data_IF_991893840767
#
_entry.id   IF_991893840767
#
_cell.length_a   1.000
_cell.length_b   1.000
_cell.length_c   1.000
_cell.angle_alpha   90.00
_cell.angle_beta   90.00
_cell.angle_gamma   90.00
#
_symmetry.space_group_name_H-M   'P 1'
#
loop_
_entity.id
_entity.type
_entity.pdbx_description
1 polymer ?
#
# COMPACT_ATOMS: atom_id res chain seq x y z
N UNK A 1 21.52 -49.19 34.06
CA UNK A 1 20.79 -48.25 34.45
C UNK A 1 21.16 -46.46 34.27
N UNK A 2 22.06 -46.20 33.22
CA UNK A 2 22.12 -44.99 32.82
C UNK A 2 21.78 -44.37 31.46
N UNK A 3 21.77 -45.72 30.85
CA UNK A 3 21.62 -45.72 29.47
C UNK A 3 20.17 -45.96 28.73
N UNK A 4 19.51 -46.24 29.55
CA UNK A 4 17.76 -46.61 29.18
C UNK A 4 16.98 -44.92 29.45
N UNK A 5 17.43 -44.11 30.57
CA UNK A 5 17.01 -42.55 30.72
C UNK A 5 17.02 -41.78 29.75
N UNK A 6 17.86 -41.65 29.14
CA UNK A 6 17.98 -40.69 28.11
C UNK A 6 17.90 -41.50 26.77
N UNK A 7 17.21 -42.58 26.71
CA UNK A 7 16.61 -42.08 25.24
C UNK A 7 14.91 -42.34 25.20
N UNK A 8 14.19 -42.02 26.27
CA UNK A 8 12.76 -41.93 26.86
C UNK A 8 12.85 -40.80 26.86
N UNK A 9 14.14 -39.87 27.09
CA UNK A 9 13.47 -37.99 27.14
C UNK A 9 14.05 -37.94 25.85
N UNK A 10 14.54 -38.45 24.50
CA UNK A 10 15.08 -37.91 23.57
C UNK A 10 13.23 -37.91 22.62
N UNK A 11 12.36 -38.96 22.69
CA UNK A 11 11.35 -39.09 22.07
C UNK A 11 10.03 -38.25 22.66
N UNK A 12 10.34 -37.51 24.00
CA UNK A 12 9.31 -36.75 24.21
C UNK A 12 8.63 -35.55 23.87
N UNK A 13 9.82 -35.18 22.68
CA UNK A 13 10.58 -33.90 22.49
C UNK A 13 10.72 -33.74 20.73
N UNK A 14 10.28 -34.65 20.37
CA UNK A 14 9.57 -34.10 18.86
C UNK A 14 8.36 -33.83 19.07
N UNK A 15 8.00 -32.21 18.98
CA UNK A 15 6.99 -31.41 18.59
C UNK A 15 6.21 -32.25 17.20
N UNK A 16 5.36 -32.67 17.02
CA UNK A 16 4.47 -33.10 16.08
C UNK A 16 3.99 -32.08 15.07
N UNK A 17 4.38 -32.60 13.83
CA UNK A 17 3.95 -31.36 12.99
C UNK A 17 2.17 -31.25 13.18
N UNK A 18 1.75 -29.87 12.71
CA UNK A 18 0.02 -29.56 13.56
C UNK A 18 0.02 -30.57 12.00
N UNK A 19 -1.20 -31.42 12.58
CA UNK A 19 -1.94 -32.11 11.83
C UNK A 19 -3.00 -30.70 10.75
N UNK A 20 -2.60 -31.30 9.91
CA UNK A 20 -2.98 -31.07 8.30
C UNK A 20 -4.68 -31.16 8.70
N UNK A 21 -5.56 -30.46 9.36
CA UNK A 21 -7.12 -30.60 9.29
C UNK A 21 -7.15 -30.52 7.51
N UNK A 22 -7.20 -31.85 7.22
CA UNK A 22 -7.75 -31.50 6.04
C UNK A 22 -9.20 -31.47 5.70
N UNK A 23 -9.56 -30.50 5.12
CA UNK A 23 -11.05 -29.62 4.82
C UNK A 23 -11.91 -30.81 4.78
N UNK A 24 -12.68 -31.13 5.98
CA UNK A 24 -13.87 -32.28 5.46
C UNK A 24 -14.48 -31.77 4.60
N UNK A 25 -14.93 -32.84 3.94
CA UNK A 25 -14.88 -32.44 2.46
C UNK A 25 -16.48 -31.65 1.85
N UNK A 26 -15.86 -30.18 1.48
CA UNK A 26 -16.61 -29.58 0.87
C UNK A 26 -16.91 -30.44 -0.90
N UNK A 27 -18.00 -31.09 -0.39
CA UNK A 27 -18.31 -31.06 -2.13
C UNK A 27 -18.19 -30.02 -3.08
N UNK A 28 -17.87 -29.74 -4.13
CA UNK A 28 -18.34 -28.58 -5.33
C UNK A 28 -19.26 -27.91 -5.14
N UNK A 29 -20.68 -27.94 -4.88
CA UNK A 29 -22.15 -27.46 -4.25
C UNK A 29 -21.76 -27.00 -3.01
N UNK A 30 -21.30 -25.78 -2.81
CA UNK A 30 -20.94 -25.17 -1.58
C UNK A 30 -20.86 -23.55 -1.78
N UNK A 31 -21.30 -23.18 -3.13
CA UNK A 31 -21.83 -21.69 -2.94
C UNK A 31 -23.29 -21.84 -1.94
N UNK A 32 -23.45 -21.35 -1.00
CA UNK A 32 -24.59 -21.04 -0.35
C UNK A 32 -24.95 -20.42 -1.00
N UNK A 33 -26.54 -20.41 -1.29
CA UNK A 33 -27.98 -19.71 -2.20
C UNK A 33 -27.53 -18.28 -1.79
N UNK A 34 -27.01 -17.42 -2.35
CA UNK A 34 -27.00 -16.34 -2.63
C UNK A 34 -27.68 -15.98 -3.70
N UNK A 35 -29.25 -15.41 -3.88
CA UNK A 35 -30.29 -15.71 -5.03
C UNK A 35 -29.38 -15.14 -6.56
N UNK A 36 -29.90 -15.80 -7.43
CA UNK A 36 -29.54 -15.63 -8.29
C UNK A 36 -29.59 -13.90 -9.22
N UNK A 37 -28.46 -13.58 -9.04
CA UNK A 37 -28.16 -12.08 -9.53
C UNK A 37 -28.67 -12.01 -10.93
N UNK A 38 -29.84 -11.36 -11.32
CA UNK A 38 -30.74 -11.79 -12.61
C UNK A 38 -29.65 -10.48 -13.38
N UNK A 39 -28.73 -11.55 -14.29
CA UNK A 39 -27.61 -11.15 -15.13
C UNK A 39 -28.35 -10.13 -16.26
N UNK A 40 -29.24 -10.60 -16.96
CA UNK A 40 -30.01 -9.53 -17.81
C UNK A 40 -30.82 -8.24 -17.44
N UNK A 41 -31.28 -8.59 -16.04
CA UNK A 41 -31.49 -6.87 -15.30
C UNK A 41 -29.91 -5.84 -15.10
N UNK A 42 -29.02 -6.32 -14.68
CA UNK A 42 -28.00 -6.01 -14.29
C UNK A 42 -27.27 -5.43 -15.55
N UNK A 43 -27.24 -6.05 -17.00
CA UNK A 43 -26.64 -5.72 -18.12
C UNK A 43 -27.56 -4.64 -18.64
N UNK A 44 -29.16 -4.40 -18.38
CA UNK A 44 -29.39 -3.56 -18.80
C UNK A 44 -29.06 -2.28 -18.13
N UNK A 45 -29.30 -2.27 -16.80
CA UNK A 45 -28.74 -1.76 -16.07
C UNK A 45 -27.26 -0.63 -16.37
N UNK A 46 -26.48 -1.28 -16.48
CA UNK A 46 -24.79 -1.30 -17.14
C UNK A 46 -25.11 -0.56 -18.16
N UNK A 47 -25.97 -1.08 -19.03
CA UNK A 47 -26.22 -0.32 -20.82
C UNK A 47 -26.58 1.08 -20.53
N UNK A 48 -27.85 1.37 -19.81
CA UNK A 48 -28.75 2.21 -19.46
C UNK A 48 -27.98 3.25 -19.11
N UNK A 49 -27.53 3.05 -17.63
CA UNK A 49 -26.06 4.19 -17.13
C UNK A 49 -25.49 4.47 -18.14
N UNK A 50 -24.51 4.08 -19.03
CA UNK A 50 -23.69 4.10 -19.89
C UNK A 50 -24.06 5.14 -20.97
N UNK A 51 -25.34 4.89 -21.60
CA UNK A 51 -25.89 5.72 -22.39
C UNK A 51 -26.46 6.78 -22.05
N UNK A 52 -27.02 7.48 -20.95
CA UNK A 52 -27.50 8.37 -20.28
C UNK A 52 -26.01 9.21 -20.14
N UNK A 53 -25.14 9.10 -19.44
CA UNK A 53 -24.19 9.44 -19.44
C UNK A 53 -23.12 10.74 -20.76
N UNK A 54 -23.95 10.93 -21.30
CA UNK A 54 -22.85 11.61 -22.23
C UNK A 54 -22.18 12.68 -21.74
N UNK A 55 -21.66 13.41 -20.38
CA UNK A 55 -21.04 14.19 -19.92
C UNK A 55 -20.12 13.51 -18.87
N UNK A 56 -18.47 14.36 -18.90
CA UNK A 56 -17.61 14.13 -17.43
C UNK A 56 -18.59 13.99 -16.28
N UNK A 57 -18.32 13.09 -15.71
CA UNK A 57 -19.07 13.18 -14.27
C UNK A 57 -18.29 13.73 -13.22
N UNK A 58 -18.34 14.71 -12.29
CA UNK A 58 -17.24 15.00 -11.37
C UNK A 58 -16.97 13.34 -10.70
N UNK A 59 -15.79 12.78 -10.83
CA UNK A 59 -14.86 12.19 -10.02
C UNK A 59 -13.60 12.04 -9.28
N UNK A 60 -13.81 11.92 -8.22
CA UNK A 60 -12.96 12.22 -7.17
C UNK A 60 -12.22 10.85 -6.82
N UNK A 61 -10.75 10.64 -7.22
CA UNK A 61 -9.92 9.54 -6.68
C UNK A 61 -9.32 10.00 -5.60
N UNK A 62 -9.59 8.61 -4.90
CA UNK A 62 -8.74 8.01 -3.34
C UNK A 62 -8.25 7.10 -3.56
N UNK A 63 -6.74 7.50 -3.37
CA UNK A 63 -5.64 6.45 -3.09
C UNK A 63 -5.29 6.51 -1.39
N UNK A 64 -5.49 5.03 -1.41
CA UNK A 64 -5.72 4.67 0.85
C UNK A 64 -4.18 4.15 0.57
N UNK A 65 -3.44 5.23 0.61
CA UNK A 65 -2.05 4.34 1.31
C UNK A 65 -1.82 4.38 3.01
N UNK A 66 -1.26 3.35 3.77
CA UNK A 66 -1.04 3.09 4.55
C UNK A 66 -0.48 4.05 5.23
N UNK A 67 0.42 4.99 5.05
CA UNK A 67 0.91 6.07 5.97
C UNK A 67 0.34 7.41 5.44
N UNK A 68 -0.08 7.65 3.94
CA UNK A 68 -0.75 8.83 3.20
C UNK A 68 -1.58 8.27 2.80
N UNK A 69 -2.83 9.15 2.64
CA UNK A 69 -4.15 9.42 1.31
C UNK A 69 -3.95 10.25 0.67
N UNK A 70 -4.26 10.10 -0.79
CA UNK A 70 -4.07 11.18 -1.37
C UNK A 70 -5.34 11.12 -2.45
N UNK A 71 -5.79 12.14 -2.42
CA UNK A 71 -7.05 12.84 -3.13
C UNK A 71 -7.32 14.06 -3.65
N UNK A 72 -8.09 14.12 -4.79
CA UNK A 72 -8.36 15.18 -5.32
C UNK A 72 -9.46 14.63 -6.85
N UNK A 73 -9.28 15.42 -7.91
CA UNK A 73 -10.41 15.05 -8.67
C UNK A 73 -9.89 15.13 -10.13
N UNK A 74 -10.97 14.13 -10.62
CA UNK A 74 -10.67 13.56 -12.42
C UNK A 74 -9.80 14.79 -13.03
N UNK A 75 -8.37 14.26 -14.06
CA UNK A 75 -8.04 15.58 -14.74
C UNK A 75 -7.14 16.35 -14.07
N UNK A 76 -6.88 16.55 -12.85
CA UNK A 76 -6.09 17.25 -12.40
C UNK A 76 -5.04 16.33 -12.57
N UNK A 77 -3.48 17.46 -12.26
CA UNK A 77 -2.15 16.75 -12.47
C UNK A 77 -1.49 16.43 -11.17
N UNK A 78 -2.15 17.07 -10.43
CA UNK A 78 -1.63 16.82 -8.79
C UNK A 78 -2.78 16.82 -7.89
N UNK A 79 -2.52 15.61 -6.49
CA UNK A 79 -4.08 15.58 -6.06
C UNK A 79 -4.33 17.14 -5.13
N UNK A 80 -4.91 17.21 -5.41
CA UNK A 80 -6.18 18.54 -4.46
C UNK A 80 -5.43 18.59 -2.92
N UNK A 81 -5.42 17.09 -2.12
CA UNK A 81 -4.99 17.27 -1.16
C UNK A 81 -4.18 15.64 -0.55
N UNK A 82 -3.16 15.42 0.24
CA UNK A 82 -1.72 14.77 0.60
C UNK A 82 -2.15 14.81 2.38
N UNK A 83 -2.72 14.03 2.71
CA UNK A 83 -2.71 13.65 4.23
C UNK A 83 -2.35 12.63 4.62
N UNK A 84 -1.93 12.40 6.10
CA UNK A 84 -1.46 11.39 6.98
C UNK A 84 -2.95 10.47 6.96
N UNK A 85 -2.89 9.39 6.46
CA UNK A 85 -3.52 8.12 6.94
C UNK A 85 -3.59 7.60 8.32
N UNK A 86 -3.97 8.77 9.40
CA UNK A 86 -4.26 8.60 10.58
C UNK A 86 -5.42 9.26 11.37
N UNK A 87 -5.83 8.04 12.04
CA UNK A 87 -7.22 8.80 13.24
C UNK A 87 -6.36 9.27 14.53
N UNK A 88 -6.63 10.05 15.52
CA UNK A 88 -6.19 10.65 16.36
C UNK A 88 -7.63 10.72 17.36
N UNK A 89 -7.58 9.68 18.54
CA UNK A 89 -8.93 9.54 19.52
C UNK A 89 -8.18 10.40 20.63
N UNK A 90 -9.42 11.07 21.72
CA UNK A 90 -8.73 11.44 22.73
C UNK A 90 -8.48 10.33 24.06
N UNK A 91 -7.10 10.21 24.50
CA UNK A 91 -6.97 9.24 25.38
C UNK A 91 -7.94 9.05 26.68
N UNK A 92 -8.28 8.22 27.53
CA UNK A 92 -9.12 8.18 28.34
C UNK A 92 -8.44 8.83 29.40
N UNK A 93 -9.26 9.54 30.27
CA UNK A 93 -8.61 10.48 31.84
C UNK A 93 -7.55 11.42 31.54
N UNK A 94 -7.35 11.88 30.18
CA UNK A 94 -6.44 13.22 29.88
C UNK A 94 -6.73 14.45 29.97
N UNK A 95 -7.14 14.87 31.20
CA UNK A 95 -7.86 16.33 31.56
C UNK A 95 -7.16 17.68 30.55
N UNK A 96 -6.00 17.30 30.01
CA UNK A 96 -5.22 18.36 29.17
C UNK A 96 -6.16 18.89 27.71
N UNK A 97 -7.13 17.30 27.31
CA UNK A 97 -7.84 18.24 26.23
C UNK A 97 -9.33 19.27 27.08
N UNK A 98 -9.48 18.98 27.97
CA UNK A 98 -10.64 19.61 28.79
C UNK A 98 -10.38 21.11 28.85
N UNK A 99 -9.36 21.19 28.76
CA UNK A 99 -8.38 22.44 29.02
C UNK A 99 -8.25 23.65 28.04
N UNK A 100 -7.88 22.98 26.78
CA UNK A 100 -8.20 23.18 25.52
C UNK A 100 -9.41 24.00 24.71
N UNK A 101 -10.17 23.42 25.10
CA UNK A 101 -11.45 24.13 24.73
C UNK A 101 -12.26 23.16 22.96
N UNK A 102 -11.26 22.18 23.14
CA UNK A 102 -12.01 20.95 21.96
C UNK A 102 -12.96 20.46 22.43
N UNK A 103 -13.89 20.48 21.70
CA UNK A 103 -15.02 19.74 22.34
C UNK A 103 -14.74 18.20 22.71
N UNK A 104 -15.68 18.18 23.62
CA UNK A 104 -15.44 16.69 24.16
C UNK A 104 -15.36 15.59 23.33
N UNK A 105 -14.55 14.91 22.66
CA UNK A 105 -15.16 13.44 22.05
C UNK A 105 -14.63 14.17 20.49
N UNK A 106 -14.16 14.90 19.96
CA UNK A 106 -13.61 14.74 18.40
C UNK A 106 -12.39 13.85 17.61
N UNK A 107 -12.77 13.56 16.70
CA UNK A 107 -11.82 12.70 16.15
C UNK A 107 -11.11 13.54 15.38
N UNK A 108 -9.87 13.65 15.18
CA UNK A 108 -8.68 14.16 14.48
C UNK A 108 -7.89 13.41 13.24
N UNK A 109 -8.42 13.76 12.19
CA UNK A 109 -7.81 12.63 10.99
C UNK A 109 -6.44 13.50 10.39
N UNK A 110 -5.34 12.99 9.55
CA UNK A 110 -4.86 13.50 8.88
C UNK A 110 -3.85 14.30 9.73
N UNK A 111 -3.63 15.64 9.11
CA UNK A 111 -2.83 16.47 9.36
C UNK A 111 -2.86 16.88 10.80
N UNK A 112 -4.05 17.36 11.37
CA UNK A 112 -4.54 17.66 12.95
C UNK A 112 -4.38 16.99 13.81
N UNK A 113 -4.54 15.31 13.39
CA UNK A 113 -3.93 14.19 13.87
C UNK A 113 -2.63 14.33 14.22
N UNK A 114 -1.73 14.80 13.16
CA UNK A 114 -0.25 14.16 13.50
C UNK A 114 -0.01 15.48 14.11
N UNK A 115 -0.42 16.63 14.32
CA UNK A 115 0.05 17.67 15.11
C UNK A 115 -0.37 18.18 16.63
N UNK A 116 -1.28 16.89 16.66
CA UNK A 116 -1.74 16.80 18.31
C UNK A 116 -1.22 15.33 18.85
N UNK A 117 -0.35 14.56 18.11
CA UNK A 117 0.23 13.26 18.73
C UNK A 117 0.80 12.99 19.59
N UNK A 118 1.09 14.14 20.71
CA UNK A 118 1.19 14.30 21.99
C UNK A 118 0.30 14.03 22.61
N UNK A 119 -1.07 14.44 22.40
CA UNK A 119 -2.35 14.28 23.44
C UNK A 119 -3.34 13.22 22.92
N UNK A 120 -2.66 12.99 21.74
CA UNK A 120 -4.15 11.88 20.97
C UNK A 120 -3.20 10.46 21.39
N UNK A 121 -3.98 9.65 20.93
CA UNK A 121 -4.04 8.10 21.22
C UNK A 121 -3.82 8.49 19.29
N UNK A 122 -2.99 8.23 18.37
CA UNK A 122 -2.90 7.63 16.68
C UNK A 122 -3.36 6.02 16.61
N UNK A 123 -4.38 6.14 15.44
CA UNK A 123 -4.37 4.94 15.15
C UNK A 123 -4.20 4.31 13.24
N UNK A 124 -3.59 3.67 13.17
CA UNK A 124 -3.92 3.35 11.55
C UNK A 124 -4.70 2.59 10.82
N UNK A 125 -5.46 3.02 9.97
CA UNK A 125 -6.81 2.16 9.70
C UNK A 125 -6.11 1.13 8.73
N UNK A 126 -5.02 1.74 7.86
CA UNK A 126 -4.43 0.55 7.26
C UNK A 126 -3.52 0.12 7.44
N UNK A 127 -3.13 -1.16 7.71
CA UNK A 127 -1.67 -2.22 7.82
C UNK A 127 -1.55 -3.19 6.69
N UNK A 128 -0.30 -2.99 6.38
CA UNK A 128 0.22 -4.03 5.23
C UNK A 128 -1.01 -3.51 4.22
N UNK A 129 -1.26 -2.65 3.70
CA UNK A 129 -2.15 -2.05 2.75
C UNK A 129 -3.62 -2.86 2.54
N UNK A 130 -4.37 -3.35 3.82
CA UNK A 130 -4.98 -4.31 4.33
C UNK A 130 -5.96 -3.47 5.18
N UNK A 131 -7.21 -2.77 5.13
CA UNK A 131 -8.00 -2.15 6.03
C UNK A 131 -8.15 -3.11 6.94
N UNK A 132 -7.76 -2.60 8.43
CA UNK A 132 -7.81 -3.12 9.56
C UNK A 132 -9.00 -2.22 10.52
N UNK A 133 -9.24 -1.24 10.58
CA UNK A 133 -10.31 -0.64 11.19
C UNK A 133 -11.06 0.12 10.24
N UNK A 134 -12.66 -0.54 9.97
CA UNK A 134 -13.23 0.26 8.91
C UNK A 134 -14.27 1.52 9.84
N UNK A 135 -14.03 1.68 10.89
CA UNK A 135 -14.61 2.59 11.60
C UNK A 135 -13.71 4.04 11.18
N UNK A 136 -12.37 3.64 11.55
CA UNK A 136 -11.19 4.39 11.32
C UNK A 136 -11.34 4.95 9.67
N UNK A 137 -11.47 4.20 8.91
CA UNK A 137 -11.10 4.20 7.40
C UNK A 137 -12.46 5.06 7.21
N UNK A 138 -13.66 4.79 7.25
CA UNK A 138 -14.59 5.57 7.33
C UNK A 138 -14.07 7.08 7.51
N UNK A 139 -13.91 7.59 8.68
CA UNK A 139 -13.34 8.42 9.35
C UNK A 139 -12.26 9.40 8.39
N UNK A 140 -11.35 8.56 7.56
CA UNK A 140 -10.39 9.03 6.50
C UNK A 140 -11.21 9.46 5.18
N UNK A 141 -11.88 8.75 4.80
CA UNK A 141 -12.97 9.02 3.39
C UNK A 141 -14.31 10.35 4.26
N UNK A 142 -14.23 10.37 4.85
CA UNK A 142 -15.19 11.59 5.47
C UNK A 142 -14.19 12.88 5.38
N UNK A 143 -13.01 12.51 5.49
CA UNK A 143 -11.88 13.34 5.99
C UNK A 143 -11.34 13.48 4.49
N UNK A 144 -10.99 12.86 3.80
CA UNK A 144 -10.96 13.16 2.13
C UNK A 144 -12.36 13.84 1.35
N UNK A 145 -13.51 13.33 1.30
CA UNK A 145 -14.22 14.37 0.52
C UNK A 145 -14.44 16.13 1.63
N UNK A 146 -14.16 15.97 2.61
CA UNK A 146 -14.01 17.72 3.23
C UNK A 146 -13.08 18.38 2.91
N UNK A 147 -12.17 18.13 2.35
CA UNK A 147 -10.47 18.20 2.04
C UNK A 147 -10.93 18.85 0.34
N UNK A 148 -11.38 17.95 -0.30
CA UNK A 148 -11.51 18.15 -1.19
C UNK A 148 -12.77 19.02 -1.76
N UNK A 149 -13.24 19.22 -0.97
CA UNK A 149 -14.84 20.15 -0.87
C UNK A 149 -15.98 19.68 -1.54
N UNK A 150 -15.94 18.35 -1.73
CA UNK A 150 -17.12 17.50 -2.83
C UNK A 150 -18.06 17.10 -1.89
N UNK A 151 -19.49 16.60 -2.20
CA UNK A 151 -20.57 16.16 -1.68
C UNK A 151 -19.91 14.87 -2.26
N UNK A 152 -20.48 13.30 -1.60
CA UNK A 152 -20.15 12.42 -1.68
C UNK A 152 -21.01 11.60 -2.70
N UNK A 153 -22.49 12.44 -2.40
CA UNK A 153 -23.83 12.06 -3.11
C UNK A 153 -23.94 11.92 -4.57
N UNK A 154 -22.96 13.58 -4.46
CA UNK A 154 -23.05 14.18 -6.23
C UNK A 154 -21.55 13.53 -7.00
N UNK A 155 -20.84 12.76 -6.44
CA UNK A 155 -19.71 12.84 -7.05
C UNK A 155 -19.14 11.09 -6.86
N UNK A 156 -18.64 10.55 -8.42
CA UNK A 156 -18.10 9.26 -8.15
C UNK A 156 -16.82 9.41 -7.80
N UNK A 157 -16.65 8.05 -7.42
CA UNK A 157 -15.12 7.33 -6.62
C UNK A 157 -14.25 6.04 -7.49
N UNK A 158 -13.40 6.82 -7.69
CA UNK A 158 -12.47 6.13 -7.94
C UNK A 158 -11.69 5.52 -6.56
N UNK A 159 -11.67 4.06 -6.37
CA UNK A 159 -11.06 3.97 -5.31
C UNK A 159 -9.46 2.85 -5.79
N UNK A 160 -8.87 3.33 -4.94
CA UNK A 160 -7.59 2.27 -5.91
C UNK A 160 -7.20 1.14 -4.58
N UNK A 161 -6.50 -0.01 -4.95
CA UNK A 161 -6.31 -1.25 -4.10
C UNK A 161 -5.24 -1.98 -4.42
N UNK A 162 -5.11 -2.86 -3.69
CA UNK A 162 -3.49 -3.38 -4.34
C UNK A 162 -4.13 -4.95 -5.11
N UNK A 163 -3.12 -5.65 -5.63
CA UNK A 163 -3.84 -6.46 -6.98
C UNK A 163 -4.22 -7.50 -6.02
N UNK A 164 -3.94 -7.80 -4.82
CA UNK A 164 -4.52 -9.15 -4.13
C UNK A 164 -5.34 -8.83 -3.05
N UNK A 165 -6.20 -7.59 -3.47
CA UNK A 165 -6.92 -6.97 -1.97
C UNK A 165 -7.80 -8.63 -1.65
N UNK A 166 -7.97 -8.51 -0.27
CA UNK A 166 -9.11 -9.34 -0.28
C UNK A 166 -10.25 -9.34 -0.82
N UNK A 167 -11.21 -10.30 -0.99
CA UNK A 167 -13.03 -9.99 -1.51
C UNK A 167 -13.44 -9.51 -0.33
N UNK A 168 -13.30 -10.25 1.13
CA UNK A 168 -14.52 -8.95 2.04
C UNK A 168 -13.90 -7.74 2.18
N UNK A 169 -13.31 -7.60 2.55
CA UNK A 169 -13.07 -6.16 2.11
C UNK A 169 -13.04 -5.14 1.00
N UNK A 170 -12.78 -5.59 -0.74
CA UNK A 170 -13.88 -5.11 -1.54
C UNK A 170 -15.21 -4.78 -1.04
N UNK A 171 -16.05 -5.81 -0.82
CA UNK A 171 -17.62 -5.86 -0.06
C UNK A 171 -17.47 -5.13 0.67
N UNK A 172 -17.08 -4.83 1.85
CA UNK A 172 -17.25 -3.87 3.27
C UNK A 172 -16.84 -2.43 2.38
N UNK A 173 -15.62 -1.91 1.86
CA UNK A 173 -15.76 -0.60 0.83
C UNK A 173 -16.62 -0.24 -0.02
N UNK A 174 -17.14 -1.16 -0.46
CA UNK A 174 -18.03 -0.62 -1.95
C UNK A 174 -19.68 -0.46 -0.75
N UNK A 175 -20.12 -1.32 0.17
CA UNK A 175 -21.50 -1.20 1.38
C UNK A 175 -20.67 0.46 1.94
N UNK A 176 -19.28 0.46 2.40
CA UNK A 176 -19.84 1.26 3.27
C UNK A 176 -20.12 2.92 1.92
N UNK A 177 -19.02 2.98 0.96
CA UNK A 177 -19.57 3.67 -0.02
C UNK A 177 -20.51 4.50 -0.85
N UNK A 178 -21.45 3.03 -1.04
CA UNK A 178 -23.03 3.11 -1.46
C UNK A 178 -23.50 3.82 -0.73
N UNK A 179 -23.50 2.96 0.92
CA UNK A 179 -25.01 2.86 2.22
C UNK A 179 -24.72 3.86 2.76
N UNK A 180 -23.16 4.32 3.25
CA UNK A 180 -23.12 5.57 4.21
C UNK A 180 -22.84 6.71 3.67
N UNK A 181 -22.44 6.63 2.55
CA UNK A 181 -21.11 7.75 1.70
C UNK A 181 -22.54 8.29 0.37
N UNK A 182 -23.43 7.15 0.26
CA UNK A 182 -24.56 7.32 -1.10
C UNK A 182 -23.49 7.84 -2.62
N UNK A 183 -22.36 7.68 -2.80
CA UNK A 183 -22.15 7.66 -3.99
C UNK A 183 -22.30 7.20 -5.27
N UNK A 184 -22.93 7.80 -6.57
CA UNK A 184 -23.68 7.58 -7.70
C UNK A 184 -22.90 6.84 -8.12
N UNK A 185 -21.60 6.46 -7.96
CA UNK A 185 -20.60 5.38 -8.71
C UNK A 185 -19.66 5.03 -8.52
N UNK A 186 -19.19 3.77 -8.28
CA UNK A 186 -17.58 3.55 -7.85
C UNK A 186 -17.06 2.88 -8.80
N UNK A 187 -15.20 2.70 -8.89
CA UNK A 187 -14.24 2.34 -9.61
C UNK A 187 -13.01 1.33 -8.92
N UNK A 188 -13.22 0.27 -8.52
CA UNK A 188 -11.64 -0.20 -7.76
C UNK A 188 -11.02 -0.41 -8.73
N UNK A 189 -9.62 -0.04 -8.43
CA UNK A 189 -8.60 0.52 -9.78
C UNK A 189 -7.70 -0.20 -8.88
N UNK A 190 -6.83 -1.16 -9.45
CA UNK A 190 -5.37 -1.63 -9.07
C UNK A 190 -3.96 -0.87 -9.51
N UNK A 191 -3.67 -0.81 -8.06
CA UNK A 191 -2.48 0.29 -8.22
C UNK A 191 -1.54 0.32 -9.32
N UNK A 192 -0.97 -0.95 -9.28
CA UNK A 192 0.22 -1.12 -10.77
C UNK A 192 -0.42 -0.96 -12.03
N UNK A 193 -2.08 -1.70 -12.67
CA UNK A 193 -2.37 -0.65 -13.44
C UNK A 193 -2.51 0.73 -13.56
N UNK A 194 -2.91 1.47 -12.72
CA UNK A 194 -3.03 2.73 -12.38
C UNK A 194 -1.25 3.00 -12.76
N UNK A 195 -0.36 3.10 -11.79
CA UNK A 195 0.88 3.69 -11.75
C UNK A 195 1.14 3.60 -13.27
N UNK A 196 0.95 2.42 -14.31
CA UNK A 196 1.53 2.51 -15.27
C UNK A 196 1.04 3.17 -16.30
N UNK A 197 -0.61 3.03 -16.30
CA UNK A 197 -1.02 4.53 -16.66
C UNK A 197 -0.87 5.67 -16.28
N UNK A 198 -0.21 6.26 -14.88
CA UNK A 198 0.12 7.45 -14.72
C UNK A 198 1.56 7.99 -15.32
N UNK A 199 1.94 6.92 -15.38
CA UNK A 199 3.63 6.91 -16.70
C UNK A 199 3.11 6.90 -18.36
N UNK A 200 2.12 6.64 -18.50
CA UNK A 200 1.89 6.52 -19.78
C UNK A 200 2.17 5.56 -20.52
N UNK A 201 2.19 4.31 -20.09
CA UNK A 201 2.70 2.96 -20.71
C UNK A 201 1.62 1.87 -20.21
N UNK A 202 1.57 0.90 -21.10
CA UNK A 202 0.40 0.30 -20.26
C UNK A 202 1.02 -1.45 -20.87
N UNK A 203 2.11 -1.96 -20.55
CA UNK A 203 2.94 -3.11 -20.58
C UNK A 203 4.49 -3.04 -20.08
N UNK A 204 4.39 -3.73 -18.78
CA UNK A 204 5.93 -3.51 -17.69
C UNK A 204 5.51 -4.13 -16.64
N UNK A 205 6.33 -4.09 -15.23
CA UNK A 205 6.16 -4.81 -14.13
C UNK A 205 6.31 -3.64 -13.11
N UNK A 206 5.24 -2.94 -12.51
CA UNK A 206 5.63 -2.55 -11.60
C UNK A 206 5.92 -3.09 -9.99
N UNK A 207 7.19 -2.21 -9.71
CA UNK A 207 7.33 -2.01 -8.40
C UNK A 207 6.68 -1.06 -7.52
N UNK A 208 5.89 -1.53 -6.72
CA UNK A 208 5.10 -0.36 -5.78
C UNK A 208 5.13 -0.76 -4.40
N UNK A 209 6.14 0.22 -4.05
CA UNK A 209 6.32 0.03 -2.35
C UNK A 209 6.39 1.02 -1.92
N UNK A 210 5.28 0.85 -1.06
CA UNK A 210 4.70 2.19 0.04
C UNK A 210 4.82 2.29 1.54
N UNK A 211 4.10 2.50 2.08
CA UNK A 211 4.83 1.93 4.04
C UNK A 211 4.10 1.09 4.23
N UNK A 212 3.18 0.53 4.31
CA UNK A 212 2.96 -0.79 4.69
C UNK A 212 3.11 -1.99 3.40
N UNK A 213 3.08 -1.83 2.64
CA UNK A 213 3.28 -2.67 1.80
C UNK A 213 3.92 -2.85 0.52
N UNK A 214 4.66 -3.82 0.03
CA UNK A 214 5.54 -3.78 -1.41
C UNK A 214 4.72 -4.33 -2.38
N UNK A 215 4.79 -4.51 -2.98
CA UNK A 215 3.83 -5.45 -3.96
C UNK A 215 4.66 -5.15 -5.77
N UNK A 216 4.99 -6.49 -6.13
CA UNK A 216 5.19 -6.51 -7.48
C UNK A 216 4.40 -7.13 -8.47
N UNK A 217 3.94 -6.04 -9.59
CA UNK A 217 2.48 -6.22 -10.18
C UNK A 217 2.86 -6.27 -11.95
N UNK A 218 3.09 -7.34 -12.49
CA UNK A 218 2.99 -7.14 -13.84
C UNK A 218 1.74 -6.84 -14.85
N UNK A 219 1.81 -6.21 -15.84
CA UNK A 219 0.89 -5.32 -16.44
C UNK A 219 1.01 -6.06 -17.69
N UNK A 220 0.25 -6.29 -19.00
CA UNK A 220 0.48 -6.19 -20.56
C UNK A 220 -1.06 -5.84 -20.93
N UNK A 221 -0.58 -5.12 -21.61
CA UNK A 221 -1.63 -4.74 -22.60
C UNK A 221 -3.09 -4.22 -21.67
N UNK A 222 -2.49 -3.23 -20.35
CA UNK A 222 -3.25 -2.77 -19.75
C UNK A 222 -3.79 -3.55 -18.85
N UNK A 223 -3.88 -5.13 -18.72
CA UNK A 223 -4.37 -6.18 -17.54
C UNK A 223 -3.26 -6.22 -17.05
N UNK A 224 -3.51 -6.58 -15.54
CA UNK A 224 -3.05 -7.06 -14.25
C UNK A 224 -2.52 -8.72 -15.01
N UNK A 225 -1.66 -9.09 -14.62
CA UNK A 225 -1.52 -10.59 -14.21
C UNK A 225 -1.22 -10.79 -13.25
N UNK A 226 -2.17 -11.08 -12.36
CA UNK A 226 -2.82 -11.62 -11.06
C UNK A 226 -1.97 -12.69 -10.53
N UNK A 227 -1.72 -13.49 -11.45
CA UNK A 227 -1.11 -15.11 -11.05
C UNK A 227 0.23 -15.01 -10.83
N UNK A 228 0.86 -13.93 -11.50
CA UNK A 228 2.34 -13.57 -11.37
C UNK A 228 2.60 -12.53 -10.50
N UNK A 229 1.74 -11.80 -9.79
CA UNK A 229 1.74 -11.24 -9.29
C UNK A 229 2.41 -11.35 -7.63
N UNK A 230 3.17 -10.37 -6.58
CA UNK A 230 3.57 -10.75 -5.36
C UNK A 230 3.41 -9.78 -4.83
N UNK A 231 3.35 -10.02 -3.82
CA UNK A 231 3.39 -9.12 -2.32
C UNK A 231 4.11 -9.21 -1.58
N UNK A 232 5.24 -8.16 -0.83
CA UNK A 232 5.94 -8.20 0.45
C UNK A 232 5.70 -7.94 1.80
N UNK A 233 5.59 -8.07 2.89
CA UNK A 233 4.90 -7.44 3.69
C UNK A 233 6.50 -6.64 4.33
N UNK A 234 7.05 -6.35 3.43
CA UNK A 234 8.45 -5.47 3.91
C UNK A 234 8.56 -4.13 3.13
N UNK A 235 8.47 -2.59 3.52
CA UNK A 235 8.46 -1.71 3.19
C UNK A 235 8.63 -0.26 4.37
N UNK A 236 8.07 0.90 3.93
CA UNK A 236 8.28 1.83 4.31
C UNK A 236 8.18 2.19 6.25
N UNK A 237 7.32 1.66 6.83
CA UNK A 237 7.67 1.25 8.11
C UNK A 237 8.22 0.13 8.59
N UNK A 238 8.52 -0.73 8.16
CA UNK A 238 9.68 -1.95 8.74
C UNK A 238 11.08 -1.49 8.47
N UNK A 239 11.37 -0.18 7.85
CA UNK A 239 12.65 0.37 7.59
C UNK A 239 12.49 1.20 8.70
N UNK A 240 11.57 2.04 9.18
CA UNK A 240 11.46 2.75 10.14
C UNK A 240 12.06 2.27 11.28
N UNK A 241 11.03 1.01 11.52
CA UNK A 241 11.19 -0.05 12.84
C UNK A 241 12.83 -0.20 12.86
N UNK A 242 13.47 -0.69 11.46
CA UNK A 242 14.61 -1.21 11.81
C UNK A 242 15.44 -0.07 12.05
N UNK A 243 15.19 1.33 11.34
CA UNK A 243 16.13 2.26 11.96
C UNK A 243 16.10 2.53 13.15
N UNK A 244 15.01 2.62 13.79
CA UNK A 244 14.76 2.97 15.32
C UNK A 244 15.67 1.93 16.29
N UNK A 245 15.94 0.52 15.60
CA UNK A 245 16.36 -0.58 16.47
C UNK A 245 18.12 -0.09 16.14
N UNK A 246 18.51 0.23 14.84
CA UNK A 246 19.76 0.87 14.58
C UNK A 246 20.43 1.90 15.49
N UNK A 247 19.44 3.16 15.78
CA UNK A 247 19.69 3.83 16.67
C UNK A 247 19.49 3.48 17.66
N UNK A 248 18.85 2.93 18.70
CA UNK A 248 18.66 2.47 19.40
C UNK A 248 20.02 1.43 20.22
N UNK A 249 20.76 0.81 19.44
CA UNK A 249 21.96 -0.17 19.47
C UNK A 249 23.10 0.77 19.36
N UNK A 250 22.99 2.32 19.02
CA UNK A 250 23.48 3.50 19.10
C UNK A 250 23.69 4.26 20.32
N UNK A 251 22.50 3.74 21.24
CA UNK A 251 22.15 4.48 22.76
C UNK A 251 21.22 5.60 22.68
N UNK A 252 20.50 5.65 21.12
CA UNK A 252 19.57 6.34 20.87
C UNK A 252 18.01 5.78 20.89
N UNK A 253 17.40 6.04 22.36
CA UNK A 253 15.84 5.69 22.55
C UNK A 253 15.23 6.76 21.69
N UNK A 254 14.02 5.94 20.76
CA UNK A 254 12.63 6.28 20.58
C UNK A 254 12.05 5.30 20.84
N UNK A 255 11.25 5.29 21.83
CA UNK A 255 9.94 4.71 22.35
C UNK A 255 8.41 5.03 22.35
N UNK A 256 8.03 6.32 21.85
CA UNK A 256 6.31 6.18 21.65
C UNK A 256 6.19 6.10 20.14
N UNK A 257 4.62 6.14 19.54
CA UNK A 257 4.45 6.92 18.66
C UNK A 257 4.76 7.74 17.56
N UNK A 258 4.92 9.23 18.45
CA UNK A 258 5.27 10.19 18.46
C UNK A 258 6.53 10.25 18.12
N UNK A 259 7.85 9.84 18.47
CA UNK A 259 9.10 9.54 18.51
C UNK A 259 9.40 8.36 17.00
N UNK A 260 8.46 7.36 17.02
CA UNK A 260 8.62 6.66 15.56
C UNK A 260 8.22 8.06 14.49
N UNK A 261 7.56 8.63 14.72
CA UNK A 261 7.53 9.29 13.52
C UNK A 261 8.66 10.66 13.30
N UNK A 262 9.12 10.77 14.05
CA UNK A 262 10.32 11.50 14.34
C UNK A 262 11.70 10.59 13.44
N UNK A 263 11.82 8.84 13.64
CA UNK A 263 12.39 8.07 13.04
C UNK A 263 12.21 7.93 11.48
N UNK A 264 10.57 8.29 11.36
CA UNK A 264 10.54 8.09 9.69
C UNK A 264 10.83 9.78 8.76
N UNK A 265 11.12 10.68 9.80
CA UNK A 265 11.74 12.00 8.87
C UNK A 265 13.25 12.17 8.98
N UNK A 266 13.66 11.22 9.74
CA UNK A 266 15.00 10.98 9.76
C UNK A 266 15.32 9.85 8.49
N UNK A 267 14.52 8.73 8.98
CA UNK A 267 14.84 7.69 7.48
C UNK A 267 14.55 8.85 6.08
N UNK A 268 13.79 9.37 6.00
CA UNK A 268 13.18 9.97 4.44
C UNK A 268 14.19 11.12 4.13
N UNK A 269 15.07 11.77 5.43
CA UNK A 269 15.98 12.66 4.67
C UNK A 269 17.48 12.09 5.10
N UNK A 270 17.87 11.09 5.69
CA UNK A 270 19.31 11.25 5.70
C UNK A 270 19.42 9.79 5.36
N UNK A 271 18.60 8.56 4.99
CA UNK A 271 18.90 7.38 4.57
C UNK A 271 19.30 7.71 2.82
N UNK A 272 20.16 6.34 2.47
CA UNK A 272 20.09 6.65 1.33
C UNK A 272 20.72 5.14 0.35
N UNK A 273 20.72 4.18 -0.74
CA UNK A 273 20.39 2.76 -1.28
C UNK A 273 22.14 3.21 -1.53
N UNK A 274 23.13 2.69 -1.06
CA UNK A 274 24.63 2.29 -1.59
C UNK A 274 24.03 0.95 -2.72
N UNK A 275 25.59 1.75 -3.82
CA UNK A 275 25.18 1.03 -5.34
C UNK A 275 25.82 -0.78 -4.88
N UNK A 276 27.27 -0.45 -3.92
CA UNK A 276 27.92 -1.40 -3.45
C UNK A 276 27.86 -1.53 -1.92
N UNK A 277 26.59 -2.16 -1.03
CA UNK A 277 26.55 -2.06 0.37
C UNK A 277 27.79 -2.09 0.88
N UNK A 278 28.70 -3.16 0.56
CA UNK A 278 29.51 -4.20 1.50
C UNK A 278 30.99 -3.11 1.58
N UNK A 279 31.42 -2.57 0.19
CA UNK A 279 32.49 -1.52 0.10
C UNK A 279 31.84 -0.21 0.09
N UNK A 280 30.75 0.17 0.57
CA UNK A 280 30.38 1.75 1.47
C UNK A 280 30.39 1.54 3.10
N UNK A 281 30.01 0.25 3.17
CA UNK A 281 30.30 0.05 4.51
C UNK A 281 31.16 0.16 5.60
N UNK A 282 32.31 -0.65 4.53
CA UNK A 282 33.52 -0.63 5.18
C UNK A 282 34.40 0.20 5.06
N UNK A 283 33.74 1.42 4.23
CA UNK A 283 34.50 2.42 4.73
C UNK A 283 33.74 4.04 5.40
N UNK A 284 32.69 3.37 5.98
CA UNK A 284 32.11 4.49 6.72
C UNK A 284 32.95 4.21 8.13
N UNK A 285 33.80 4.65 8.88
CA UNK A 285 34.38 4.70 9.73
C UNK A 285 33.92 5.45 11.37
N UNK A 286 33.33 6.64 10.90
CA UNK A 286 32.96 7.10 11.84
C UNK A 286 31.26 7.93 11.06
N UNK A 287 30.62 8.20 12.37
CA UNK A 287 29.41 9.00 11.73
C UNK A 287 30.34 10.44 10.99
N UNK A 288 28.97 10.83 9.59
CA UNK A 288 29.69 11.55 8.52
C UNK A 288 28.42 12.72 8.53
N UNK A 289 27.24 12.60 9.40
CA UNK A 289 25.84 13.08 9.04
C UNK A 289 25.30 13.81 10.18
N UNK A 290 24.63 14.63 10.47
CA UNK A 290 23.99 15.12 11.65
C UNK A 290 22.52 15.48 11.90
N UNK A 291 22.26 15.19 12.16
CA UNK A 291 20.44 15.78 12.13
C UNK A 291 20.02 16.28 13.67
N UNK A 292 19.70 16.94 13.64
CA UNK A 292 19.10 18.20 14.63
C UNK A 292 17.55 17.67 14.82
N UNK A 293 17.42 16.95 16.74
CA UNK A 293 16.16 16.69 17.17
C UNK A 293 15.13 18.41 17.67
N UNK A 294 14.06 17.96 17.55
CA UNK A 294 12.89 18.86 18.04
C UNK A 294 13.27 19.52 19.41
N UNK A 295 14.23 18.85 20.33
CA UNK A 295 14.60 19.46 21.20
C UNK A 295 15.77 19.92 21.71
N UNK A 296 16.80 19.84 20.48
CA UNK A 296 17.99 20.62 19.89
C UNK A 296 18.90 19.98 20.41
N UNK A 297 18.83 18.60 20.65
CA UNK A 297 19.53 17.40 20.50
C UNK A 297 20.19 17.34 19.00
N UNK A 298 21.61 17.21 19.23
CA UNK A 298 22.20 16.78 17.84
C UNK A 298 22.11 14.91 17.93
N UNK A 299 22.03 14.41 16.54
CA UNK A 299 22.05 13.12 16.15
C UNK A 299 22.98 12.84 15.50
N UNK A 300 24.24 11.88 15.86
CA UNK A 300 25.45 11.83 14.37
C UNK A 300 24.83 10.47 14.10
N UNK A 301 24.98 10.46 12.89
CA UNK A 301 24.66 9.28 12.14
C UNK A 301 25.53 8.49 11.00
N UNK A 302 25.91 7.49 10.64
CA UNK A 302 26.62 6.69 9.74
C UNK A 302 26.14 5.78 9.07
N UNK A 303 26.65 4.58 9.63
CA UNK A 303 26.10 3.23 8.83
C UNK A 303 24.68 3.22 8.83
N UNK A 304 23.82 3.52 9.69
CA UNK A 304 22.81 3.52 9.91
C UNK A 304 21.53 3.65 8.75
N UNK A 305 22.53 4.46 8.15
CA UNK A 305 21.71 5.88 6.58
C UNK A 305 21.72 4.13 5.30
N UNK A 306 22.82 3.89 5.57
CA UNK A 306 22.83 2.78 4.38
C UNK A 306 22.59 1.28 4.66
N UNK A 307 22.33 0.63 6.23
CA UNK A 307 22.01 -0.27 6.75
C UNK A 307 20.64 -0.32 6.25
N UNK A 308 19.51 0.71 6.69
CA UNK A 308 18.07 0.99 6.65
C UNK A 308 17.74 0.96 5.90
N UNK A 309 17.85 1.52 4.58
CA UNK A 309 17.45 0.78 3.26
C UNK A 309 17.82 -0.30 2.73
N UNK A 310 19.05 -0.94 2.61
CA UNK A 310 19.60 -2.29 2.53
C UNK A 310 18.82 -3.47 3.28
N UNK A 311 17.63 -3.28 3.88
CA UNK A 311 16.34 -4.30 4.15
C UNK A 311 15.61 -4.43 2.87
N UNK A 312 15.41 -3.39 1.99
CA UNK A 312 14.52 -4.52 1.25
C UNK A 312 15.29 -5.18 0.31
N UNK A 313 17.07 -4.87 -0.05
CA UNK A 313 17.66 -5.46 -0.94
C UNK A 313 18.12 -7.20 -0.18
N UNK A 314 18.29 -6.91 1.06
CA UNK A 314 19.14 -7.74 1.55
C UNK A 314 18.17 -8.25 3.44
N UNK A 315 17.10 -8.40 3.21
CA UNK A 315 16.27 -8.73 4.47
C UNK A 315 16.86 -9.58 5.86
N UNK A 316 17.57 -10.09 5.37
CA UNK A 316 18.26 -11.81 6.12
C UNK A 316 19.32 -11.14 7.01
N UNK A 317 19.77 -9.35 6.71
CA UNK A 317 20.24 -8.66 7.67
C UNK A 317 19.56 -8.55 8.79
N UNK A 318 18.15 -8.17 8.61
CA UNK A 318 17.37 -8.02 10.01
C UNK A 318 16.86 -9.66 10.65
N UNK A 319 17.18 -10.49 9.84
CA UNK A 319 16.80 -11.91 10.27
C UNK A 319 15.20 -12.08 9.91
N UNK A 320 14.90 -11.15 9.09
CA UNK A 320 13.62 -11.59 8.06
C UNK A 320 13.69 -12.24 6.77
N UNK A 321 12.83 -14.00 6.61
CA UNK A 321 13.20 -14.82 5.95
C UNK A 321 12.79 -14.79 4.78
N UNK A 322 12.49 -13.57 4.32
CA UNK A 322 12.14 -13.03 3.01
C UNK A 322 13.12 -13.23 1.98
N UNK A 323 13.19 -12.91 0.44
CA UNK A 323 13.63 -12.43 -0.43
C UNK A 323 13.75 -10.97 -0.40
N UNK A 324 14.82 -10.31 -1.15
CA UNK A 324 14.90 -8.94 -1.09
C UNK A 324 14.04 -8.39 -2.80
N UNK A 325 13.72 -7.75 -2.89
CA UNK A 325 13.02 -6.67 -3.76
C UNK A 325 13.37 -7.07 -5.17
N UNK A 326 14.53 -6.79 -5.46
CA UNK A 326 14.98 -7.47 -6.81
C UNK A 326 14.87 -9.00 -7.17
N UNK A 327 15.03 -9.83 -6.41
CA UNK A 327 14.90 -11.25 -6.29
C UNK A 327 13.44 -11.63 -6.36
N UNK A 328 12.61 -10.72 -6.09
CA UNK A 328 11.09 -10.94 -5.94
C UNK A 328 10.15 -10.12 -7.23
N UNK A 329 11.21 -9.23 -8.27
CA UNK A 329 11.12 -9.02 -9.43
C UNK A 329 11.30 -9.73 -10.34
N UNK A 330 12.03 -10.45 -10.16
CA UNK A 330 12.99 -11.69 -11.15
C UNK A 330 12.22 -12.75 -11.17
N UNK A 331 11.83 -13.26 -10.19
CA UNK A 331 11.24 -14.35 -9.40
C UNK A 331 9.43 -14.07 -10.27
N UNK A 332 9.16 -12.73 -9.93
CA UNK A 332 7.21 -12.07 -10.96
C UNK A 332 8.16 -12.58 -12.43
N UNK A 333 8.96 -12.28 -12.72
CA UNK A 333 8.81 -12.14 -14.30
C UNK A 333 9.37 -13.48 -15.16
N UNK A 334 9.84 -14.45 -14.39
CA UNK A 334 10.33 -15.66 -14.60
C UNK A 334 9.31 -17.02 -14.65
N UNK A 335 8.42 -16.33 -13.92
CA UNK A 335 6.81 -17.06 -14.10
C UNK A 335 6.01 -17.35 -15.39
N UNK A 336 6.38 -15.59 -16.39
CA UNK A 336 5.71 -15.16 -17.10
C UNK A 336 6.29 -16.11 -18.36
N UNK A 337 4.95 -15.94 -19.75
CA UNK A 337 5.40 -16.39 -20.69
C UNK A 337 6.78 -15.86 -21.36
N UNK A 338 7.33 -16.88 -22.08
CA UNK A 338 8.83 -15.96 -22.69
C UNK A 338 9.04 -14.73 -23.64
N UNK A 339 7.77 -15.34 -23.61
CA UNK A 339 7.37 -13.88 -25.04
C UNK A 339 6.85 -12.47 -24.18
N UNK A 340 6.46 -12.43 -22.84
CA UNK A 340 6.23 -11.38 -22.00
C UNK A 340 7.73 -10.95 -21.63
N UNK A 341 8.41 -11.90 -21.34
CA UNK A 341 9.56 -11.59 -20.35
C UNK A 341 10.63 -10.35 -20.76
N UNK A 342 10.79 -10.04 -21.67
CA UNK A 342 11.53 -9.62 -22.53
C UNK A 342 10.84 -8.12 -22.17
N UNK A 343 9.49 -7.76 -22.35
CA UNK A 343 9.24 -6.34 -22.06
C UNK A 343 9.28 -6.20 -20.87
N UNK A 344 9.05 -6.74 -19.97
CA UNK A 344 8.67 -7.12 -18.59
C UNK A 344 10.28 -6.07 -17.68
N UNK A 345 11.51 -7.02 -18.32
CA UNK A 345 12.85 -6.58 -18.24
C UNK A 345 13.20 -5.29 -18.78
N UNK A 346 12.64 -4.86 -19.61
CA UNK A 346 13.07 -3.45 -20.23
C UNK A 346 11.89 -2.92 -19.89
N UNK A 347 10.99 -2.55 -19.15
CA UNK A 347 10.13 -1.95 -18.31
C UNK A 347 9.55 -2.42 -16.89
N UNK A 348 10.68 -1.78 -15.75
CA UNK A 348 10.73 -1.66 -14.49
C UNK A 348 9.86 -0.89 -13.84
N UNK A 349 8.73 -0.18 -13.80
CA UNK A 349 8.04 0.77 -13.06
C UNK A 349 8.41 0.72 -11.69
N UNK A 350 9.48 1.92 -11.21
CA UNK A 350 9.20 2.18 -9.52
C UNK A 350 7.96 3.02 -9.51
N UNK A 351 7.07 2.51 -8.05
CA UNK A 351 5.99 3.06 -7.80
C UNK A 351 6.24 3.41 -6.36
N UNK A 352 5.84 4.45 -5.74
CA UNK A 352 5.48 4.74 -3.83
C UNK A 352 6.43 5.13 -3.65
N UNK A 353 6.62 5.42 -2.03
CA UNK A 353 7.32 6.71 -0.90
C UNK A 353 8.63 5.45 -0.89
N UNK A 354 8.70 4.74 -0.57
CA UNK A 354 9.98 3.44 -0.51
C UNK A 354 10.95 4.00 -1.55
N UNK A 355 10.28 3.71 -2.75
CA UNK A 355 10.93 4.08 -4.03
C UNK A 355 11.84 5.31 -4.09
N UNK A 356 11.55 6.26 -2.83
CA UNK A 356 12.10 8.19 -3.41
C UNK A 356 13.55 7.94 -2.46
N UNK A 357 13.82 6.73 -2.11
CA UNK A 357 15.39 6.67 -1.22
C UNK A 357 16.06 6.77 -2.34
N UNK A 358 17.06 7.61 -1.69
CA UNK A 358 18.18 8.15 -3.26
C UNK A 358 18.83 6.88 -3.63
N UNK A 359 19.83 6.62 -4.33
CA UNK A 359 19.96 5.39 -4.91
C UNK A 359 19.22 4.96 -5.20
N UNK A 360 18.16 4.42 -5.11
CA UNK A 360 17.24 2.91 -4.94
C UNK A 360 17.06 2.42 -6.46
N UNK A 361 16.97 3.30 -7.51
CA UNK A 361 16.95 3.31 -9.20
C UNK A 361 17.75 2.26 -9.40
N UNK A 362 18.82 2.89 -9.00
CA UNK A 362 20.04 3.12 -9.86
C UNK A 362 21.10 1.32 -8.98
N UNK A 363 20.58 1.12 -7.99
CA UNK A 363 20.99 -0.16 -7.14
C UNK A 363 20.00 -0.92 -7.57
N UNK A 364 18.58 -1.05 -7.86
CA UNK A 364 17.41 -1.79 -8.17
C UNK A 364 18.02 -2.05 -9.92
N UNK A 365 18.57 -1.42 -10.47
CA UNK A 365 19.02 -1.74 -12.04
C UNK A 365 20.03 -2.70 -11.97
N UNK A 366 21.25 -1.96 -11.17
CA UNK A 366 21.86 -3.15 -10.99
C UNK A 366 21.62 -4.25 -10.77
N UNK A 367 21.40 -4.53 -9.89
CA UNK A 367 20.92 -5.71 -8.99
C UNK A 367 20.25 -7.00 -10.14
N UNK A 368 18.85 -5.78 -10.78
CA UNK A 368 18.35 -6.85 -11.52
C UNK A 368 19.55 -7.31 -13.09
N UNK A 369 19.93 -6.03 -13.63
CA UNK A 369 21.28 -6.26 -14.57
C UNK A 369 21.93 -7.84 -14.28
N UNK A 370 21.97 -8.08 -12.99
CA UNK A 370 22.79 -9.03 -12.89
C UNK A 370 21.45 -10.56 -12.94
N UNK A 371 20.69 -10.19 -12.83
CA UNK A 371 19.40 -11.31 -13.05
C UNK A 371 19.11 -11.68 -14.41
N UNK A 372 19.12 -10.29 -15.32
CA UNK A 372 18.21 -10.73 -16.46
C UNK A 372 19.59 -11.08 -17.68
N UNK A 373 19.66 -12.33 -18.69
CA UNK A 373 20.21 -11.97 -19.48
C UNK A 373 20.09 -11.15 -20.78
N UNK A 374 19.06 -10.66 -20.72
CA UNK A 374 18.84 -9.29 -22.02
C UNK A 374 18.91 -7.99 -21.21
N UNK A 375 19.13 -6.55 -22.16
CA UNK A 375 18.30 -5.64 -21.18
C UNK A 375 17.48 -5.39 -20.20
N UNK A 376 17.77 -4.46 -19.42
CA UNK A 376 16.69 -3.89 -18.28
C UNK A 376 16.86 -2.35 -18.22
N UNK A 377 15.44 -2.24 -18.19
CA UNK A 377 15.42 -0.75 -17.63
C UNK A 377 14.64 -0.35 -16.78
N UNK A 378 14.94 0.28 -15.58
CA UNK A 378 14.42 0.48 -14.37
C UNK A 378 14.09 2.22 -14.34
N UNK A 379 12.74 2.27 -14.63
CA UNK A 379 12.01 3.71 -14.74
C UNK A 379 11.71 4.37 -13.21
N UNK A 380 12.17 5.47 -13.13
CA UNK A 380 12.03 5.72 -11.53
C UNK A 380 11.47 7.42 -12.02
N UNK A 381 10.53 7.74 -12.61
CA UNK A 381 10.08 9.15 -12.68
C UNK A 381 10.23 9.86 -10.99
N UNK A 382 10.34 11.03 -11.34
CA UNK A 382 10.83 12.25 -9.87
C UNK A 382 9.64 12.30 -8.88
N UNK A 383 8.14 12.32 -9.72
CA UNK A 383 7.02 12.16 -9.06
C UNK A 383 5.64 10.39 -8.80
N UNK A 384 7.20 9.87 -8.79
CA UNK A 384 6.78 8.17 -9.02
C UNK A 384 6.21 7.79 -7.83
N UNK A 385 6.32 8.22 -6.39
CA UNK A 385 5.07 8.32 -5.10
C UNK A 385 3.59 8.77 -5.35
N UNK A 386 3.26 9.40 -6.65
CA UNK A 386 1.85 9.30 -6.98
C UNK A 386 1.49 9.22 -8.57
N UNK A 387 2.33 8.47 -9.07
CA UNK A 387 1.65 7.80 -10.37
C UNK A 387 0.28 7.12 -10.10
N UNK A 388 0.05 6.04 -9.12
CA UNK A 388 -1.42 5.34 -8.57
C UNK A 388 -1.97 6.29 -8.82
N UNK A 389 -1.99 7.68 -8.01
CA UNK A 389 -3.16 8.68 -7.70
C UNK A 389 -3.63 9.15 -9.60
N UNK A 390 -2.06 9.55 -9.90
CA UNK A 390 -2.23 10.21 -11.67
C UNK A 390 -2.73 8.83 -12.62
N UNK A 391 -2.71 8.21 -12.44
CA UNK A 391 -2.97 6.86 -13.38
C UNK A 391 -4.94 6.80 -13.09
N UNK A 392 -4.80 7.56 -11.95
CA UNK A 392 -6.32 7.27 -11.50
C UNK A 392 -7.10 8.37 -11.96
N UNK A 393 -6.69 9.29 -12.03
CA UNK A 393 -7.10 10.77 -12.04
C UNK A 393 -7.59 10.76 -13.82
N UNK A 394 -6.32 10.41 -14.40
CA UNK A 394 -6.39 10.24 -16.28
C UNK A 394 -7.57 9.13 -16.43
N UNK A 395 -7.67 8.12 -16.03
CA UNK A 395 -8.35 7.13 -16.39
C UNK A 395 -9.64 7.51 -15.89
N UNK A 396 -10.19 8.27 -15.11
CA UNK A 396 -10.87 8.97 -14.33
C UNK A 396 -11.73 9.85 -15.52
N UNK A 397 -10.94 10.97 -15.66
CA UNK A 397 -11.31 11.87 -17.35
C UNK A 397 -11.01 10.82 -18.35
N UNK A 398 -10.79 10.23 -18.80
CA UNK A 398 -11.07 9.39 -19.92
C UNK A 398 -12.08 8.11 -19.82
N UNK A 399 -13.32 8.63 -18.92
CA UNK A 399 -13.58 7.24 -18.58
C UNK A 399 -15.22 7.12 -19.01
N UNK A 400 -15.56 8.22 -19.51
CA UNK A 400 -16.87 8.25 -20.49
C UNK A 400 -17.15 7.33 -21.26
N UNK A 401 -15.93 6.69 -22.49
CA UNK A 401 -15.92 5.70 -23.67
C UNK A 401 -15.67 3.88 -22.37
N UNK A 402 -14.86 4.19 -21.85
CA UNK A 402 -14.78 2.74 -21.69
C UNK A 402 -15.86 1.70 -20.26
N UNK A 403 -16.87 2.12 -19.82
CA UNK A 403 -17.63 1.26 -19.52
C UNK A 403 -17.41 0.61 -18.39
N UNK A 404 -16.55 1.66 -16.91
CA UNK A 404 -15.40 1.01 -15.75
C UNK A 404 -16.70 0.98 -14.82
N UNK A 405 -17.37 2.12 -14.70
CA UNK A 405 -18.22 3.15 -13.47
C UNK A 405 -19.16 1.67 -13.01
N UNK A 406 -19.71 1.42 -12.21
CA UNK A 406 -20.50 0.96 -11.52
C UNK A 406 -21.60 1.40 -10.48
N UNK A 407 -22.49 1.86 -11.14
CA UNK A 407 -23.67 2.26 -10.23
C UNK A 407 -24.29 2.22 -9.62
N UNK A 408 -24.92 2.80 -8.45
CA UNK A 408 -25.36 2.39 -7.57
C UNK A 408 -26.98 1.73 -7.23
N UNK A 409 -27.30 2.43 -8.65
CA UNK A 409 -28.21 1.10 -9.06
C UNK A 409 -28.25 -0.24 -9.19
N UNK A 410 -27.07 -0.73 -9.59
CA UNK A 410 -26.76 -1.66 -9.68
C UNK A 410 -25.93 -2.39 -8.88
N UNK A 411 -26.27 -2.05 -7.67
CA UNK A 411 -25.47 -2.02 -6.10
C UNK A 411 -26.36 -2.33 -5.13
N UNK A 412 -27.97 -1.33 -5.52
CA UNK A 412 -28.84 -1.54 -4.87
C UNK A 412 -29.68 -2.84 -5.62
N UNK A 413 -29.47 -3.81 -6.52
CA UNK A 413 -30.24 -4.83 -7.46
C UNK A 413 -29.65 -5.99 -6.88
N UNK A 414 -28.14 -5.82 -6.59
CA UNK A 414 -27.20 -7.17 -6.87
C UNK A 414 -26.30 -7.65 -5.03
N UNK A 415 -26.52 -6.38 -4.35
CA UNK A 415 -25.53 -6.03 -3.51
C UNK A 415 -24.46 -6.33 -3.45
N UNK A 416 -23.15 -6.35 -2.68
CA UNK A 416 -21.88 -6.16 -2.83
C UNK A 416 -21.14 -6.83 -3.06
N UNK A 417 -21.63 -8.15 -3.59
CA UNK A 417 -20.87 -9.38 -3.88
C UNK A 417 -20.74 -8.73 -5.47
N UNK A 418 -21.50 -8.15 -6.10
CA UNK A 418 -21.70 -8.02 -7.49
C UNK A 418 -19.92 -7.64 -8.22
N UNK A 419 -19.19 -6.88 -7.19
CA UNK A 419 -18.09 -6.18 -7.37
C UNK A 419 -16.88 -7.25 -7.77
N UNK A 420 -17.34 -8.83 -7.44
CA UNK A 420 -16.47 -9.73 -7.94
C UNK A 420 -16.40 -10.09 -9.29
N UNK A 421 -17.46 -9.65 -9.93
CA UNK A 421 -17.53 -10.28 -11.66
C UNK A 421 -17.52 -8.57 -12.30
N UNK A 422 -17.58 -7.80 -11.85
CA UNK A 422 -17.26 -6.37 -12.54
C UNK A 422 -16.04 -5.86 -12.88
N UNK A 423 -15.04 -6.06 -11.54
CA UNK A 423 -13.72 -5.52 -12.09
C UNK A 423 -12.60 -6.50 -12.54
N UNK A 424 -13.07 -7.68 -12.88
CA UNK A 424 -11.85 -8.77 -13.01
C UNK A 424 -12.50 -9.49 -13.75
#
# INVERSE_FOLDING_TARGET
MRGELQRKEQESLRLRPPEEQKPRGMSPDGIGMHGKVDTTRLQSILKSFHEVSAGPRPAMIIDSGSSVCRVGLAGQSIPTCVFPSIVGRPRAGNQALQMLGTAHGEICVGAEAQRKRGVLALRHPVQQGIVRDWGDMESVWRHAFSEVGVSPQDTAVLLTEPAHNPLGNRETSVEILFEKFAVPALYMGVQGTLAMLGHGTTSGIVVDSGDGLTQVTPVYGGHTLKYASRRMNLAGADLTAYLQTLLTEQGNYFSSTAEMELVREIKESMCYTALNYSEELAAIKTPDREYELPDGRQLNLGAECIKCPELMFQPSLAGKPVSGIHETVASCIEQLDPDMQGCMWGSVLLSGGTTMCKGFAERMQAELQRQATGPVSVLAPEDRQNLVWKGGAVLASTGNDMKLWFPKEAYDECGPAVVHRLFF
#
